data_IF_601929849980
#
_entry.id   IF_601929849980
#
_cell.length_a   1.000
_cell.length_b   1.000
_cell.length_c   1.000
_cell.angle_alpha   90.00
_cell.angle_beta   90.00
_cell.angle_gamma   90.00
#
_symmetry.space_group_name_H-M   'P 1'
#
loop_
_entity.id
_entity.type
_entity.pdbx_description
1 polymer ?
#
# COMPACT_ATOMS: atom_id res chain seq x y z
N UNK A 1 -6.94 -13.82 8.44
CA UNK A 1 -7.53 -14.36 7.32
C UNK A 1 -6.64 -14.32 5.79
N UNK A 2 -6.12 -13.37 5.73
CA UNK A 2 -5.15 -12.96 4.53
C UNK A 2 -3.68 -13.89 4.63
N UNK A 3 -3.20 -14.35 6.05
CA UNK A 3 -2.11 -15.02 6.46
C UNK A 3 -2.53 -16.71 6.18
N UNK A 4 -3.57 -16.84 6.60
CA UNK A 4 -4.47 -17.91 6.25
C UNK A 4 -4.12 -18.41 4.73
N UNK A 5 -4.99 -17.59 4.12
CA UNK A 5 -4.45 -17.68 2.89
C UNK A 5 -2.85 -17.79 2.11
N UNK A 6 -2.12 -17.02 2.88
CA UNK A 6 -0.74 -17.22 2.37
C UNK A 6 -0.21 -18.80 2.60
N UNK A 7 -0.72 -18.88 3.53
CA UNK A 7 0.06 -20.31 4.43
C UNK A 7 -0.66 -21.32 3.51
N UNK A 8 -2.07 -21.35 3.35
CA UNK A 8 -2.90 -22.74 2.76
C UNK A 8 -1.80 -22.23 1.26
N UNK A 9 -1.58 -21.38 0.21
CA UNK A 9 -1.36 -21.58 -0.66
C UNK A 9 -0.49 -22.47 -0.64
N UNK A 10 0.79 -21.43 0.01
CA UNK A 10 2.03 -22.62 -0.04
C UNK A 10 2.13 -23.33 0.25
N UNK A 11 1.30 -24.17 0.78
CA UNK A 11 0.92 -25.71 1.51
C UNK A 11 0.33 -26.20 0.18
N UNK A 12 -0.01 -25.80 -0.87
CA UNK A 12 -0.79 -26.11 -2.00
C UNK A 12 -2.60 -26.38 -1.52
N UNK A 13 -3.13 -25.59 -0.71
CA UNK A 13 -4.06 -26.06 -0.38
C UNK A 13 -5.33 -25.57 -1.22
N UNK A 14 -6.95 -26.08 -1.39
CA UNK A 14 -7.80 -25.12 -1.52
C UNK A 14 -8.12 -23.85 -0.89
N UNK A 15 -7.71 -22.75 -1.88
CA UNK A 15 -8.43 -21.52 -1.38
C UNK A 15 -9.62 -20.74 -1.64
N UNK A 16 -10.28 -21.49 -2.61
CA UNK A 16 -11.53 -21.00 -2.63
C UNK A 16 -12.67 -20.38 -1.40
N UNK A 17 -12.83 -21.22 -0.84
CA UNK A 17 -13.62 -20.56 0.31
C UNK A 17 -13.00 -19.74 1.33
N UNK A 18 -11.86 -19.64 1.20
CA UNK A 18 -10.92 -18.11 2.16
C UNK A 18 -11.05 -17.43 1.15
N UNK A 19 -10.92 -17.03 -0.29
CA UNK A 19 -11.07 -16.01 -1.19
C UNK A 19 -11.62 -15.36 -0.76
N UNK A 20 -13.35 -16.40 -1.13
CA UNK A 20 -14.79 -16.24 -0.62
C UNK A 20 -15.02 -15.19 0.48
N UNK A 21 -14.17 -15.50 1.47
CA UNK A 21 -14.42 -14.60 2.66
C UNK A 21 -13.62 -13.92 2.79
N UNK A 22 -12.51 -13.38 1.88
CA UNK A 22 -11.63 -12.21 2.01
C UNK A 22 -11.79 -11.50 1.34
N UNK A 23 -12.91 -11.45 -0.03
CA UNK A 23 -13.83 -10.78 -0.85
C UNK A 23 -14.88 -9.99 -0.04
N UNK A 24 -15.42 -11.13 0.64
CA UNK A 24 -16.62 -10.29 1.86
C UNK A 24 -16.30 -9.68 2.75
N UNK A 25 -15.61 -9.80 3.50
CA UNK A 25 -14.37 -9.20 4.47
C UNK A 25 -14.29 -7.93 3.77
N UNK A 26 -13.39 -7.78 2.91
CA UNK A 26 -12.95 -6.17 2.21
C UNK A 26 -13.81 -5.68 1.52
N UNK A 27 -14.75 -6.45 1.01
CA UNK A 27 -16.43 -5.36 0.85
C UNK A 27 -17.14 -4.77 1.95
N UNK A 28 -17.32 -5.54 2.81
CA UNK A 28 -18.07 -5.00 4.14
C UNK A 28 -16.82 -4.04 5.28
N UNK A 29 -15.70 -4.05 4.83
CA UNK A 29 -14.70 -3.20 5.55
C UNK A 29 -14.77 -1.42 4.93
N UNK A 30 -14.90 -2.06 3.37
CA UNK A 30 -14.93 -0.57 2.39
C UNK A 30 -16.21 -0.49 3.13
N UNK A 31 -16.87 -0.62 2.87
CA UNK A 31 -19.01 -0.08 3.39
C UNK A 31 -19.07 0.39 4.29
N UNK A 32 -17.83 0.05 5.64
CA UNK A 32 -18.03 0.48 6.94
C UNK A 32 -16.82 1.45 6.69
N UNK A 33 -16.11 1.71 6.27
CA UNK A 33 -15.28 2.90 6.18
C UNK A 33 -15.91 4.15 5.33
N UNK A 34 -16.40 3.76 4.28
CA UNK A 34 -17.62 4.65 3.50
C UNK A 34 -18.35 5.06 4.92
N UNK A 35 -19.38 4.04 4.94
CA UNK A 35 -20.12 5.04 6.03
C UNK A 35 -19.93 6.35 6.52
N UNK A 36 -18.73 5.27 7.80
CA UNK A 36 -17.74 6.55 8.85
C UNK A 36 -17.23 7.93 7.86
N UNK A 37 -16.86 7.16 6.67
CA UNK A 37 -16.20 9.08 6.02
C UNK A 37 -17.57 9.98 5.72
N UNK A 38 -18.53 9.24 5.44
CA UNK A 38 -19.70 10.27 5.20
C UNK A 38 -20.19 10.71 6.36
N UNK A 39 -19.76 10.29 7.48
CA UNK A 39 -20.33 10.96 8.64
C UNK A 39 -21.88 10.40 9.05
N UNK A 40 -21.99 8.77 8.68
CA UNK A 40 -23.17 8.48 9.20
C UNK A 40 -23.04 7.81 10.30
N UNK A 41 -24.13 8.40 11.05
CA UNK A 41 -24.13 8.48 12.51
C UNK A 41 -24.86 7.34 13.03
N UNK A 42 -25.09 6.29 12.36
CA UNK A 42 -25.59 4.88 12.81
C UNK A 42 -24.72 3.80 12.35
N UNK A 43 -23.69 4.33 12.19
CA UNK A 43 -22.06 3.04 12.53
C UNK A 43 -22.09 2.96 13.95
N UNK A 44 -22.32 1.66 14.01
CA UNK A 44 -22.10 1.61 15.42
C UNK A 44 -19.79 1.71 15.99
N UNK A 45 -20.43 1.26 17.27
CA UNK A 45 -18.75 1.51 17.88
C UNK A 45 -17.91 0.07 17.39
N UNK A 46 -18.66 -0.91 17.77
CA UNK A 46 -17.79 -1.91 17.14
C UNK A 46 -17.91 -2.18 15.28
N UNK A 47 -18.58 -1.78 14.33
CA UNK A 47 -18.13 -1.17 13.02
C UNK A 47 -17.02 -0.13 13.00
N UNK A 48 -17.21 0.78 13.81
CA UNK A 48 -16.04 1.92 13.67
C UNK A 48 -14.50 1.64 14.10
N UNK A 49 -14.46 0.23 15.36
CA UNK A 49 -13.55 -0.27 15.56
C UNK A 49 -12.98 -1.33 14.44
N UNK A 50 -13.27 -1.51 13.49
CA UNK A 50 -12.84 -2.65 12.53
C UNK A 50 -12.16 -2.17 11.38
N UNK A 51 -12.32 -0.37 11.40
CA UNK A 51 -11.89 0.19 10.21
C UNK A 51 -10.84 1.22 10.53
N UNK A 52 -10.61 1.73 12.39
CA UNK A 52 -10.04 2.34 12.74
C UNK A 52 -8.85 1.50 13.67
N UNK A 53 -9.17 0.60 14.23
CA UNK A 53 -8.17 -0.20 14.50
C UNK A 53 -7.00 -0.86 13.93
N UNK A 54 -5.66 -0.56 13.84
CA UNK A 54 -4.28 -0.65 13.10
C UNK A 54 -3.96 -1.58 13.59
N UNK A 55 -3.89 -2.69 13.24
CA UNK A 55 -3.41 -4.22 13.07
C UNK A 55 -2.04 -4.55 12.55
N UNK A 56 -0.42 -4.81 13.32
CA UNK A 56 0.50 -5.18 12.30
C UNK A 56 0.10 -6.55 11.28
N UNK A 57 0.58 -6.35 10.30
CA UNK A 57 0.29 -7.19 8.71
C UNK A 57 1.36 -8.01 8.46
N UNK A 58 2.88 -6.87 8.39
CA UNK A 58 3.79 -7.94 8.07
C UNK A 58 4.93 -7.31 8.78
N UNK A 59 5.18 -8.27 9.83
CA UNK A 59 5.83 -8.57 10.82
C UNK A 59 8.11 -8.78 10.37
N UNK A 60 7.90 -8.67 9.11
CA UNK A 60 9.02 -8.85 8.31
C UNK A 60 9.35 -7.77 7.61
N UNK A 61 8.18 -6.43 7.60
CA UNK A 61 8.45 -4.94 7.57
C UNK A 61 8.13 -4.16 8.74
N UNK A 62 8.47 -2.58 8.55
CA UNK A 62 8.11 -1.74 9.27
C UNK A 62 7.20 -2.24 10.80
N UNK A 63 6.07 -3.17 10.43
CA UNK A 63 5.04 -3.34 11.22
C UNK A 63 5.41 -4.28 12.61
N UNK A 64 6.74 -5.10 11.95
CA UNK A 64 7.42 -5.75 13.05
C UNK A 64 8.30 -5.10 13.89
N UNK A 65 8.65 -3.41 13.47
CA UNK A 65 9.84 -3.09 14.39
C UNK A 65 9.33 -1.67 14.88
N UNK A 66 7.61 -1.65 14.83
CA UNK A 66 6.76 -0.14 15.60
C UNK A 66 7.91 0.96 16.39
N UNK A 67 8.72 0.08 17.21
CA UNK A 67 9.38 1.29 18.01
C UNK A 67 10.26 1.93 17.14
N UNK A 68 11.28 1.33 16.42
CA UNK A 68 12.37 1.72 15.65
C UNK A 68 11.65 2.40 14.37
N UNK A 69 10.91 2.69 14.14
CA UNK A 69 9.90 3.15 12.90
C UNK A 69 9.81 4.85 13.61
N UNK A 70 9.25 4.63 14.45
CA UNK A 70 8.65 6.48 14.86
C UNK A 70 10.24 6.90 15.90
N UNK A 71 10.77 6.34 16.14
CA UNK A 71 12.08 6.80 16.68
C UNK A 71 12.80 7.50 15.08
N UNK A 72 12.97 6.60 13.56
CA UNK A 72 13.22 7.15 12.76
C UNK A 72 12.59 8.25 12.11
N UNK A 73 11.04 8.22 12.16
CA UNK A 73 10.15 8.86 11.63
C UNK A 73 10.61 10.24 12.67
N UNK A 74 10.04 10.62 13.64
CA UNK A 74 10.28 11.30 14.90
C UNK A 74 11.64 11.93 14.77
N UNK A 75 12.33 11.37 14.49
CA UNK A 75 13.95 12.35 14.26
C UNK A 75 13.59 12.61 12.72
N UNK A 76 13.71 12.43 11.88
CA UNK A 76 13.50 13.05 10.93
C UNK A 76 12.93 14.46 10.71
N UNK A 77 11.68 14.20 11.60
CA UNK A 77 10.89 16.00 11.66
C UNK A 77 11.61 16.61 12.43
N UNK A 78 12.16 16.20 13.45
CA UNK A 78 12.81 17.27 14.12
C UNK A 78 13.95 17.86 13.53
N UNK A 79 14.63 17.06 13.00
CA UNK A 79 15.77 17.67 12.20
C UNK A 79 15.41 18.34 10.98
N UNK A 80 13.89 18.09 11.30
CA UNK A 80 13.11 19.16 9.91
C UNK A 80 13.61 18.88 7.97
N UNK A 81 13.62 17.43 8.03
CA UNK A 81 14.08 16.73 6.86
C UNK A 81 13.13 16.01 6.44
N UNK A 82 12.87 16.19 4.74
CA UNK A 82 11.48 15.41 4.17
C UNK A 82 12.27 14.07 3.51
N UNK A 83 11.97 12.97 4.35
CA UNK A 83 11.99 11.80 4.38
C UNK A 83 11.39 11.28 2.98
N UNK A 84 12.63 10.46 2.09
CA UNK A 84 12.20 9.78 0.86
C UNK A 84 12.74 8.62 0.89
N UNK A 85 11.73 7.54 1.30
CA UNK A 85 12.22 6.10 1.65
C UNK A 85 11.54 5.36 0.48
N UNK A 86 12.43 4.52 -0.35
CA UNK A 86 12.76 3.53 -1.46
C UNK A 86 12.72 2.36 -1.11
N UNK A 87 11.72 1.44 -1.04
CA UNK A 87 10.78 -0.22 -0.53
C UNK A 87 10.64 -0.94 -2.06
N UNK A 88 10.89 -2.03 -1.60
CA UNK A 88 10.89 -3.40 -2.68
C UNK A 88 9.87 -4.51 -1.74
N UNK A 89 10.39 -5.63 -1.83
CA UNK A 89 10.41 -6.64 -1.03
C UNK A 89 8.86 -7.21 -1.39
N UNK A 90 7.76 -6.41 -0.96
CA UNK A 90 6.18 -6.48 -1.40
C UNK A 90 5.68 -7.47 -2.75
N UNK A 91 6.53 -7.35 -3.74
CA UNK A 91 6.21 -7.75 -4.74
C UNK A 91 4.95 -6.32 -6.06
N UNK A 92 4.98 -5.47 -4.81
CA UNK A 92 3.63 -4.29 -5.77
C UNK A 92 4.15 -3.10 -5.46
N UNK A 93 4.02 -2.53 -6.64
CA UNK A 93 3.85 -0.70 -6.41
C UNK A 93 3.06 0.03 -5.78
N UNK A 94 3.45 1.18 -5.00
CA UNK A 94 2.60 1.74 -3.94
C UNK A 94 3.76 2.82 -3.71
N UNK A 95 2.60 3.61 -3.26
CA UNK A 95 3.56 5.04 -2.77
C UNK A 95 2.66 5.30 -1.42
N UNK A 96 2.91 5.92 -0.33
CA UNK A 96 2.53 6.14 1.40
C UNK A 96 3.01 7.03 1.66
N UNK A 97 2.43 7.89 2.79
CA UNK A 97 2.88 9.53 3.59
C UNK A 97 3.42 8.48 4.82
N UNK A 98 4.60 8.59 5.20
CA UNK A 98 4.89 7.94 6.25
C UNK A 98 4.57 9.11 7.54
N UNK A 99 3.35 8.71 8.69
CA UNK A 99 3.15 9.64 9.57
C UNK A 99 3.50 8.79 10.50
N UNK A 100 3.59 9.54 11.64
CA UNK A 100 4.25 9.38 13.33
C UNK A 100 2.75 8.86 13.74
N UNK A 101 2.94 8.10 14.55
CA UNK A 101 1.25 8.03 15.28
C UNK A 101 1.34 8.81 16.38
N UNK A 102 -0.05 8.89 16.98
CA UNK A 102 -0.41 9.58 17.69
C UNK A 102 -0.26 9.92 18.89
N UNK A 103 0.31 8.45 19.30
CA UNK A 103 1.34 8.33 20.81
C UNK A 103 3.23 8.80 20.27
N UNK A 104 3.44 9.25 19.72
CA UNK A 104 4.84 9.43 19.01
C UNK A 104 5.19 10.46 19.67
N UNK A 105 6.85 10.52 20.99
CA UNK A 105 6.73 11.33 21.56
C UNK A 105 7.84 12.60 21.11
N UNK A 106 8.13 12.43 19.61
CA UNK A 106 8.90 13.81 19.20
C UNK A 106 8.25 14.51 18.53
N UNK A 107 7.21 13.48 17.52
CA UNK A 107 6.15 14.66 16.67
C UNK A 107 5.09 13.95 16.62
N UNK A 108 4.13 13.98 17.13
CA UNK A 108 2.53 13.01 17.25
C UNK A 108 2.08 13.76 16.02
N UNK A 109 1.54 12.62 15.23
CA UNK A 109 0.63 12.74 13.85
C UNK A 109 0.94 13.97 13.06
N UNK A 110 2.20 13.75 12.56
CA UNK A 110 3.25 14.47 11.57
C UNK A 110 3.20 13.57 10.78
N UNK A 111 3.29 14.12 9.38
CA UNK A 111 4.08 13.14 7.86
C UNK A 111 5.88 13.77 8.28
N UNK A 112 6.06 12.43 8.62
CA UNK A 112 7.69 12.51 8.27
C UNK A 112 8.48 12.92 6.94
N UNK A 113 7.62 12.42 5.95
CA UNK A 113 7.71 12.02 4.30
C UNK A 113 6.70 11.32 3.59
N UNK A 114 7.52 10.54 2.59
CA UNK A 114 6.42 9.61 1.61
C UNK A 114 7.64 8.63 1.41
N UNK A 115 7.08 7.31 1.06
CA UNK A 115 8.08 6.01 0.94
C UNK A 115 7.02 5.56 -0.79
N UNK A 116 8.10 5.43 -1.67
CA UNK A 116 7.80 4.54 -2.89
C UNK A 116 7.93 3.32 -2.99
N UNK A 117 7.42 2.48 -3.02
CA UNK A 117 7.90 1.30 -3.44
C UNK A 117 7.51 1.14 -4.67
N UNK A 118 8.81 -0.50 -5.27
CA UNK A 118 8.59 -0.76 -6.58
C UNK A 118 7.52 -2.21 -6.48
N UNK A 119 7.65 -2.75 -7.66
CA UNK A 119 7.22 -4.13 -7.83
C UNK A 119 8.23 -4.85 -8.04
N UNK A 120 7.88 -5.78 -7.88
CA UNK A 120 9.08 -7.04 -8.48
C UNK A 120 9.43 -7.19 -10.09
N UNK A 121 10.77 -7.13 -10.14
CA UNK A 121 11.02 -7.57 -11.89
C UNK A 121 10.31 -8.68 -12.06
N UNK A 122 9.80 -9.54 -11.22
CA UNK A 122 8.78 -11.54 -11.94
C UNK A 122 8.64 -11.76 -10.35
N UNK A 123 8.87 -11.78 -9.28
CA UNK A 123 8.12 -12.30 -8.33
C UNK A 123 7.28 -12.47 -8.06
N UNK A 124 5.87 -13.18 -7.80
CA UNK A 124 4.87 -13.09 -7.78
C UNK A 124 4.39 -12.02 -6.28
N UNK A 125 3.31 -11.02 -6.56
CA UNK A 125 2.98 -10.37 -5.58
C UNK A 125 1.86 -10.79 -4.28
N UNK A 126 0.86 -9.52 -4.54
CA UNK A 126 -0.76 -9.53 -2.96
C UNK A 126 -1.41 -10.14 -4.54
N UNK A 127 -1.29 -10.21 -5.80
CA UNK A 127 -2.38 -10.60 -6.64
C UNK A 127 -2.18 -12.14 -6.55
N UNK A 128 -1.23 -13.29 -6.83
CA UNK A 128 -1.16 -14.29 -6.58
C UNK A 128 -2.27 -15.13 -5.11
N UNK A 129 -2.14 -14.28 -4.19
CA UNK A 129 -2.40 -14.34 -2.98
C UNK A 129 -3.96 -14.81 -2.89
N UNK A 130 -4.56 -13.27 -3.48
CA UNK A 130 -5.67 -12.96 -3.68
C UNK A 130 -6.39 -13.22 -5.29
N UNK A 131 -5.81 -14.13 -5.96
CA UNK A 131 -6.02 -14.71 -7.23
C UNK A 131 -6.21 -13.32 -8.31
N UNK A 132 -5.69 -12.47 -8.15
CA UNK A 132 -6.77 -10.98 -8.92
C UNK A 132 -5.94 -11.11 -10.37
N UNK A 133 -5.03 -11.36 -10.43
CA UNK A 133 -4.69 -11.79 -12.26
C UNK A 133 -5.36 -12.93 -12.84
N UNK A 134 -6.30 -13.65 -12.33
CA UNK A 134 -7.27 -14.21 -12.67
C UNK A 134 -8.74 -13.43 -12.86
N UNK A 135 -9.10 -12.47 -12.13
CA UNK A 135 -10.26 -11.60 -11.72
C UNK A 135 -10.98 -11.07 -12.79
N UNK A 136 -9.55 -10.31 -13.96
CA UNK A 136 -9.93 -9.48 -14.93
C UNK A 136 -9.38 -7.91 -14.65
N UNK A 137 -9.55 -6.82 -15.52
CA UNK A 137 -8.57 -5.87 -15.19
C UNK A 137 -9.68 -4.79 -13.99
N UNK A 138 -11.35 -5.34 -14.19
CA UNK A 138 -12.10 -4.54 -12.86
C UNK A 138 -12.16 -4.99 -11.40
N UNK A 139 -11.98 -6.06 -11.36
CA UNK A 139 -11.88 -6.78 -9.96
C UNK A 139 -10.78 -6.32 -9.55
N UNK A 140 -9.61 -6.12 -10.49
CA UNK A 140 -7.91 -5.66 -9.93
C UNK A 140 -8.40 -4.20 -9.54
N UNK A 141 -8.92 -3.63 -10.38
CA UNK A 141 -9.19 -1.70 -9.78
C UNK A 141 -9.54 -1.74 -8.94
N UNK A 142 -10.94 -2.47 -8.64
CA UNK A 142 -12.04 -2.59 -7.46
C UNK A 142 -10.71 -3.18 -6.35
N UNK A 143 -10.16 -4.04 -6.46
CA UNK A 143 -9.37 -4.20 -4.72
C UNK A 143 -8.75 -3.00 -4.69
N UNK A 144 -8.10 -2.55 -5.90
CA UNK A 144 -6.75 -1.77 -5.67
C UNK A 144 -7.35 -0.59 -4.73
N UNK A 145 -8.61 0.14 -5.19
CA UNK A 145 -9.88 0.73 -4.53
C UNK A 145 -9.79 0.85 -3.11
N UNK A 146 -10.36 -0.39 -3.02
CA UNK A 146 -10.88 -0.48 -1.36
C UNK A 146 -9.70 -0.96 -0.68
N UNK A 147 -7.91 -1.37 -1.20
CA UNK A 147 -7.30 -1.50 -0.25
C UNK A 147 -6.67 0.14 -0.35
N UNK A 148 -6.93 0.83 -0.87
CA UNK A 148 -6.54 2.21 -0.15
C UNK A 148 -7.12 3.11 -0.08
N UNK A 149 -8.63 2.93 0.05
CA UNK A 149 -9.56 3.08 1.25
C UNK A 149 -9.65 2.93 2.50
N UNK A 150 -9.32 1.51 2.70
CA UNK A 150 -8.86 0.92 3.93
C UNK A 150 -7.52 1.24 4.92
N UNK A 151 -6.63 1.39 3.73
CA UNK A 151 -5.29 2.10 4.58
C UNK A 151 -4.60 3.54 4.42
N UNK A 152 -5.25 4.48 5.46
CA UNK A 152 -5.21 5.55 5.39
C UNK A 152 -4.24 6.17 5.03
N UNK A 153 -2.74 5.96 4.88
CA UNK A 153 -1.69 6.37 4.33
C UNK A 153 -1.61 6.05 3.08
N UNK A 154 -2.23 4.84 2.59
CA UNK A 154 -1.99 4.79 1.07
C UNK A 154 -2.12 5.79 -0.01
N UNK A 155 -1.59 6.46 -0.43
CA UNK A 155 -1.85 7.06 -2.10
C UNK A 155 -2.12 6.65 -3.35
N UNK A 156 -1.34 5.48 -3.64
CA UNK A 156 -1.06 4.82 -4.91
C UNK A 156 -1.08 3.42 -4.63
N UNK A 157 -1.63 2.33 -5.22
CA UNK A 157 -1.11 1.11 -5.33
C UNK A 157 -1.42 0.32 -6.74
N UNK A 158 -0.35 -0.90 -6.98
CA UNK A 158 -0.57 -1.54 -8.39
C UNK A 158 -0.10 -2.89 -8.05
N UNK A 159 -1.19 -3.80 -7.87
CA UNK A 159 -0.99 -5.13 -6.92
C UNK A 159 -0.65 -6.05 -7.99
N UNK A 160 -0.89 -6.09 -9.19
CA UNK A 160 -0.88 -6.74 -10.13
C UNK A 160 0.53 -6.96 -11.37
N UNK A 161 0.76 -5.70 -11.46
CA UNK A 161 1.74 -5.64 -13.07
C UNK A 161 3.01 -5.67 -12.55
N UNK A 162 4.22 -6.07 -13.33
CA UNK A 162 5.21 -6.04 -12.85
C UNK A 162 6.21 -5.30 -13.58
N UNK A 163 7.66 -4.73 -12.70
CA UNK A 163 7.85 -3.32 -13.49
C UNK A 163 9.17 -2.90 -12.61
N UNK A 164 9.61 -1.62 -12.68
CA UNK A 164 10.87 -0.85 -12.24
C UNK A 164 9.93 0.18 -12.04
N UNK A 165 10.91 0.83 -10.89
CA UNK A 165 10.68 2.69 -10.47
C UNK A 165 11.23 3.96 -10.79
N UNK A 166 11.44 4.17 -11.27
CA UNK A 166 12.61 5.23 -11.48
C UNK A 166 12.51 6.55 -10.73
N UNK A 167 13.31 7.34 -10.04
CA UNK A 167 13.51 8.25 -9.28
C UNK A 167 14.15 9.70 -9.47
N UNK A 168 14.01 10.75 -9.84
CA UNK A 168 14.41 12.17 -9.94
C UNK A 168 14.47 12.68 -8.85
N UNK A 169 15.54 13.02 -7.91
CA UNK A 169 15.75 14.30 -6.84
C UNK A 169 16.54 15.23 -8.09
N UNK A 170 15.56 16.61 -7.52
CA UNK A 170 16.56 17.73 -7.84
C UNK A 170 16.36 18.49 -6.41
N UNK A 171 17.39 19.73 -6.23
CA UNK A 171 16.86 20.21 -5.00
C UNK A 171 15.24 20.65 -4.92
N UNK A 172 14.46 20.98 -5.46
CA UNK A 172 13.07 21.46 -5.34
C UNK A 172 12.18 20.39 -5.27
N UNK A 173 12.36 19.36 -5.77
CA UNK A 173 11.12 17.80 -5.82
C UNK A 173 12.15 16.52 -5.73
N UNK A 174 11.13 15.64 -5.68
CA UNK A 174 11.40 14.21 -5.97
C UNK A 174 10.30 13.76 -6.74
N UNK A 175 10.11 13.00 -8.02
CA UNK A 175 9.70 12.26 -8.47
C UNK A 175 9.67 10.76 -8.81
N UNK A 176 9.07 10.00 -8.43
CA UNK A 176 8.56 8.82 -8.64
C UNK A 176 7.72 8.42 -9.79
N UNK A 177 8.41 7.32 -10.66
CA UNK A 177 7.37 7.04 -11.93
C UNK A 177 7.63 5.36 -12.06
N UNK A 178 6.31 4.72 -12.19
CA UNK A 178 6.06 3.19 -12.05
C UNK A 178 6.20 3.02 -13.62
N UNK A 179 6.65 2.12 -13.78
CA UNK A 179 6.96 1.78 -15.64
C UNK A 179 6.68 -0.06 -15.13
N UNK A 180 5.48 -0.20 -15.81
CA UNK A 180 4.91 -1.41 -16.08
C UNK A 180 5.02 -1.97 -17.52
N UNK A 181 5.20 -3.79 -16.99
CA UNK A 181 5.26 -4.58 -18.53
C UNK A 181 4.12 -5.37 -18.97
N UNK A 182 3.76 -5.38 -20.02
CA UNK A 182 2.62 -6.49 -20.48
C UNK A 182 2.96 -8.32 -20.12
N UNK A 183 4.40 -8.35 -20.16
CA UNK A 183 4.60 -9.75 -19.84
C UNK A 183 5.91 -9.62 -19.19
N UNK A 184 6.16 -10.87 -18.52
CA UNK A 184 7.24 -11.53 -17.79
C UNK A 184 7.85 -12.78 -18.07
N UNK A 185 6.59 -13.25 -18.80
CA UNK A 185 6.87 -14.65 -19.11
C UNK A 185 6.94 -14.76 -20.75
N UNK A 186 7.43 -13.70 -21.39
CA UNK A 186 7.54 -13.86 -23.05
C UNK A 186 8.69 -13.23 -23.66
N UNK A 187 9.83 -12.80 -24.13
CA UNK A 187 10.85 -12.21 -24.41
C UNK A 187 10.05 -10.82 -25.13
N UNK A 188 8.56 -10.81 -25.93
CA UNK A 188 8.54 -9.50 -26.65
C UNK A 188 7.30 -9.46 -25.68
N UNK A 189 7.12 -7.89 -24.96
CA UNK A 189 6.39 -7.27 -23.96
C UNK A 189 6.49 -5.69 -24.33
N UNK A 190 5.16 -5.36 -23.99
CA UNK A 190 4.92 -4.22 -24.19
C UNK A 190 5.01 -2.89 -22.80
N UNK A 191 5.42 -2.19 -22.59
CA UNK A 191 4.97 -1.04 -21.93
C UNK A 191 3.21 -0.82 -21.62
N UNK A 192 2.73 -0.63 -20.48
CA UNK A 192 1.51 -0.44 -20.06
C UNK A 192 1.02 0.75 -19.40
N UNK A 193 1.44 1.87 -20.92
CA UNK A 193 1.11 2.94 -20.17
C UNK A 193 0.24 3.40 -19.48
N UNK A 194 -0.92 3.07 -19.73
CA UNK A 194 -2.18 3.29 -19.09
C UNK A 194 -2.11 3.22 -17.27
N UNK A 195 -1.20 2.17 -17.43
CA UNK A 195 -0.88 1.75 -15.59
C UNK A 195 0.54 2.55 -15.41
N UNK A 196 1.04 3.07 -15.70
CA UNK A 196 2.05 3.80 -15.74
C UNK A 196 1.06 4.98 -14.34
N UNK A 197 2.07 5.70 -13.63
CA UNK A 197 1.83 6.51 -12.43
C UNK A 197 2.91 7.21 -12.44
N UNK A 198 3.03 8.49 -12.23
CA UNK A 198 3.75 9.52 -12.04
C UNK A 198 3.29 10.14 -10.20
N UNK A 199 4.25 10.29 -9.28
CA UNK A 199 3.80 11.10 -8.17
C UNK A 199 5.09 11.57 -7.53
N UNK A 200 5.06 12.81 -6.88
CA UNK A 200 5.82 13.51 -6.35
C UNK A 200 5.70 14.01 -5.12
N UNK A 201 6.56 14.57 -4.26
CA UNK A 201 6.98 15.28 -3.27
C UNK A 201 8.22 17.02 -3.49
N UNK A 202 7.60 17.80 -2.98
CA UNK A 202 8.18 19.13 -3.39
C UNK A 202 9.37 19.48 -1.82
N UNK A 203 10.06 19.89 -1.86
CA UNK A 203 10.78 19.85 -0.94
C UNK A 203 10.50 20.77 -0.07
N UNK A 204 10.52 20.67 1.42
CA UNK A 204 9.71 21.53 2.40
C UNK A 204 8.12 20.37 2.34
N UNK A 205 7.40 20.07 1.56
CA UNK A 205 6.31 19.67 1.61
C UNK A 205 6.24 18.09 1.57
N UNK A 206 6.40 17.44 2.92
CA UNK A 206 6.50 15.92 3.04
C UNK A 206 4.91 15.56 2.81
N UNK A 207 4.18 15.54 1.61
CA UNK A 207 3.25 15.12 1.63
C UNK A 207 3.07 14.75 0.11
N UNK A 208 3.06 13.61 -0.83
CA UNK A 208 2.76 12.99 -2.32
C UNK A 208 1.55 14.30 -3.01
N UNK A 209 2.25 14.16 -3.56
CA UNK A 209 1.31 15.29 -5.11
C UNK A 209 1.16 14.48 -5.88
N UNK A 210 -0.01 14.00 -7.21
CA UNK A 210 0.19 13.41 -8.66
C UNK A 210 -1.63 13.31 -8.74
#
# INVERSE_FOLDING_TARGET
>A
LLVSLQISQANGGDTNALLAQASALFAELAQIKGRVLAGDPTVTDAERARVDTTAPYNLDAWDGYAYEREVLLGTAIAAQKNLVVLAGDTHNGWAGQLVTDAANPIAASQNAGVEFATSSVSSPGLEEYLALNTQGAEATAQMEQVIALLVNDLVYNNLVDRGYLTVTFTPEQTTANWHYVSSIKTASYEMLTERSKELRMLAGQAVIQG
#
